data_IF_865127393355
#
_entry.id   IF_865127393355
#
_cell.length_a   1.000
_cell.length_b   1.000
_cell.length_c   1.000
_cell.angle_alpha   90.00
_cell.angle_beta   90.00
_cell.angle_gamma   90.00
#
_symmetry.space_group_name_H-M   'P 1'
#
loop_
_entity.id
_entity.type
_entity.pdbx_description
1 polymer ?
#
# COMPACT_ATOMS: atom_id res chain seq x y z
N UNK A 1 -3.57 6.82 17.82
CA UNK A 1 -2.99 7.15 17.44
C UNK A 1 -3.44 8.85 16.76
N UNK A 2 -2.65 9.81 16.57
CA UNK A 2 -2.28 10.76 16.32
C UNK A 2 -2.53 11.44 14.94
N UNK A 3 -3.83 12.49 13.90
CA UNK A 3 -3.61 12.57 12.87
C UNK A 3 -1.95 13.07 12.53
N UNK A 4 -1.37 13.93 13.26
CA UNK A 4 0.10 14.45 12.94
C UNK A 4 1.22 13.25 13.35
N UNK A 5 1.08 11.79 13.15
CA UNK A 5 1.86 10.74 13.05
C UNK A 5 1.89 10.72 11.65
N UNK A 6 0.76 11.20 11.00
CA UNK A 6 0.82 10.77 9.94
C UNK A 6 1.24 11.79 8.89
N UNK A 7 2.74 11.47 8.12
CA UNK A 7 3.74 12.69 7.98
C UNK A 7 4.13 11.61 6.34
N UNK A 8 3.46 11.21 5.50
CA UNK A 8 3.29 10.58 4.61
C UNK A 8 2.70 10.79 3.78
N UNK A 9 2.56 11.48 2.48
CA UNK A 9 1.56 10.87 1.19
C UNK A 9 1.85 9.83 0.70
N UNK A 10 0.55 9.06 0.59
CA UNK A 10 0.47 8.29 -0.56
C UNK A 10 -0.87 8.23 -1.17
N UNK A 11 -0.70 7.69 -2.80
CA UNK A 11 -2.11 7.50 -3.71
C UNK A 11 -2.46 6.29 -3.72
N UNK A 12 -3.38 5.81 -3.72
CA UNK A 12 -4.52 4.49 -4.19
C UNK A 12 -4.66 4.29 -5.48
N UNK A 13 -4.17 3.46 -6.33
CA UNK A 13 -4.12 3.05 -7.93
C UNK A 13 -4.60 2.01 -8.15
N UNK A 14 -5.18 2.18 -9.09
CA UNK A 14 -5.81 0.57 -9.69
C UNK A 14 -5.58 0.62 -10.95
N UNK A 15 -4.64 -0.69 -11.39
CA UNK A 15 -4.30 -1.08 -12.95
C UNK A 15 -5.30 -1.72 -13.56
N UNK A 16 -5.65 -1.12 -14.42
CA UNK A 16 -6.97 -1.31 -15.85
C UNK A 16 -6.57 -2.00 -17.30
N UNK A 17 -6.88 -2.95 -17.70
CA UNK A 17 -6.25 -3.45 -18.69
C UNK A 17 -7.62 -2.66 -20.20
N UNK A 18 -6.59 -2.43 -20.69
CA UNK A 18 -7.27 -1.76 -22.26
C UNK A 18 -7.21 -2.93 -23.06
N UNK A 19 -8.21 -3.32 -23.10
CA UNK A 19 -8.47 -4.20 -24.23
C UNK A 19 -9.12 -3.83 -25.45
N UNK A 20 -9.22 -2.43 -25.50
CA UNK A 20 -9.85 -1.77 -26.81
C UNK A 20 -8.64 -0.84 -27.47
N UNK A 21 -8.55 -1.44 -28.75
CA UNK A 21 -7.67 -1.34 -30.17
C UNK A 21 -6.28 -2.54 -30.31
N UNK A 22 -5.38 -2.42 -31.16
CA UNK A 22 -4.53 -2.95 -31.34
C UNK A 22 -3.31 -2.67 -30.32
N UNK A 23 -3.11 -1.84 -29.82
CA UNK A 23 -1.93 -1.20 -28.81
C UNK A 23 -2.27 -1.77 -27.22
N UNK A 24 -3.52 -3.00 -27.19
CA UNK A 24 -3.99 -3.08 -25.45
C UNK A 24 -2.79 -3.05 -24.24
N UNK A 25 -2.98 -2.33 -23.52
CA UNK A 25 -1.80 -2.19 -21.67
C UNK A 25 -2.47 -1.83 -20.99
N UNK A 26 -1.98 -1.70 -20.06
CA UNK A 26 -2.30 -1.37 -19.00
C UNK A 26 -2.61 -0.22 -18.77
N UNK A 27 -3.74 0.83 -17.81
CA UNK A 27 -3.45 2.20 -17.62
C UNK A 27 -3.95 1.84 -16.07
N UNK A 28 -3.58 2.77 -15.67
CA UNK A 28 -3.59 3.60 -14.32
C UNK A 28 -4.61 4.21 -13.95
N UNK A 29 -5.57 3.85 -12.98
CA UNK A 29 -6.38 4.37 -12.45
C UNK A 29 -6.40 5.16 -10.71
N UNK A 30 -6.12 6.69 -10.40
CA UNK A 30 -6.16 6.91 -9.27
C UNK A 30 -7.14 6.70 -8.54
N UNK A 31 -7.27 6.18 -7.77
CA UNK A 31 -8.61 5.99 -7.04
C UNK A 31 -8.58 7.33 -6.10
N UNK A 32 -7.50 7.54 -5.24
CA UNK A 32 -7.44 8.80 -3.85
C UNK A 32 -6.16 9.05 -4.46
N UNK A 33 -5.89 10.43 -4.04
CA UNK A 33 -4.34 11.08 -3.87
C UNK A 33 -3.97 11.84 -2.92
N UNK A 34 -2.97 11.93 -2.43
CA UNK A 34 -1.99 12.48 -1.67
C UNK A 34 -2.85 12.19 -0.01
N UNK A 35 -2.78 11.45 0.08
CA UNK A 35 -3.38 10.24 1.52
C UNK A 35 -2.40 10.48 2.29
N UNK A 36 -2.49 11.02 3.38
CA UNK A 36 -1.90 11.16 4.62
C UNK A 36 -1.61 9.68 5.03
N UNK A 37 -0.31 8.64 5.60
CA UNK A 37 -0.28 7.85 6.10
C UNK A 37 1.09 8.35 6.87
N UNK A 38 0.88 6.95 7.55
CA UNK A 38 2.26 6.41 8.46
C UNK A 38 2.89 5.63 7.54
N UNK A 39 4.11 5.29 7.18
CA UNK A 39 4.83 3.99 6.91
C UNK A 39 5.65 3.25 7.53
N UNK A 40 5.59 2.19 7.83
CA UNK A 40 6.00 1.43 8.70
C UNK A 40 6.61 0.20 7.86
N UNK A 41 8.20 0.78 8.79
CA UNK A 41 9.13 -0.55 7.54
C UNK A 41 10.20 -1.06 9.19
N UNK A 42 9.54 -1.99 9.48
CA UNK A 42 10.46 -2.63 10.95
C UNK A 42 10.64 -3.89 10.48
N UNK A 43 11.97 -4.06 10.05
CA UNK A 43 12.27 -5.56 9.54
C UNK A 43 13.34 -6.02 10.63
N UNK A 44 13.00 -7.20 11.43
CA UNK A 44 13.83 -7.95 12.57
C UNK A 44 14.37 -8.71 11.71
N UNK A 45 15.79 -9.36 12.47
CA UNK A 45 16.65 -10.03 11.34
C UNK A 45 16.05 -11.60 11.30
N UNK A 46 14.97 -12.28 11.73
CA UNK A 46 14.12 -13.49 11.29
C UNK A 46 13.06 -13.07 9.96
N UNK A 47 12.90 -12.14 10.05
CA UNK A 47 11.71 -11.42 9.39
C UNK A 47 12.89 -10.75 7.89
N UNK A 48 13.52 -10.43 7.85
CA UNK A 48 14.46 -9.67 6.81
C UNK A 48 14.74 -11.05 6.49
N UNK A 49 15.73 -12.46 6.80
CA UNK A 49 15.97 -13.44 6.36
C UNK A 49 14.76 -13.93 5.31
N UNK A 50 13.94 -14.22 5.82
CA UNK A 50 12.42 -14.98 5.69
C UNK A 50 12.16 -13.73 4.41
N UNK A 51 12.16 -12.91 4.47
CA UNK A 51 11.71 -11.95 3.03
C UNK A 51 13.07 -11.77 1.55
N UNK A 52 13.88 -11.74 2.32
CA UNK A 52 15.12 -11.72 1.24
C UNK A 52 15.18 -12.97 0.45
N UNK A 53 14.99 -13.93 0.83
CA UNK A 53 14.53 -14.86 -0.02
C UNK A 53 13.52 -15.18 -1.06
N UNK A 54 12.49 -14.70 -1.14
CA UNK A 54 11.12 -14.45 -2.00
C UNK A 54 11.77 -12.75 -2.30
N UNK A 55 12.82 -12.01 -2.10
CA UNK A 55 13.01 -10.86 -2.82
C UNK A 55 11.10 -9.77 -2.66
N UNK A 56 11.03 -9.89 -1.42
CA UNK A 56 9.95 -9.34 -0.76
C UNK A 56 9.74 -8.41 0.62
N UNK A 57 9.59 -7.02 0.61
CA UNK A 57 9.97 -6.74 1.91
C UNK A 57 8.46 -5.83 2.64
N UNK A 58 8.02 -6.60 3.15
CA UNK A 58 7.23 -6.18 4.19
C UNK A 58 6.99 -4.44 4.37
N UNK A 59 5.98 -3.88 4.14
CA UNK A 59 5.83 -2.57 4.66
C UNK A 59 4.23 -2.35 4.98
N UNK A 60 4.00 -2.06 5.84
CA UNK A 60 2.82 -1.26 6.48
C UNK A 60 2.47 -0.23 6.44
N UNK A 61 1.05 0.58 5.56
CA UNK A 61 0.67 1.94 6.14
C UNK A 61 -0.32 2.12 6.99
N UNK A 62 -0.08 3.16 7.71
CA UNK A 62 -1.59 3.14 8.80
C UNK A 62 -2.05 4.80 8.07
N UNK A 63 -3.64 4.46 7.96
CA UNK A 63 -4.26 5.37 7.40
C UNK A 63 -5.47 5.99 8.41
N UNK A 64 -6.28 6.77 7.75
CA UNK A 64 -7.84 7.00 8.41
C UNK A 64 -8.41 6.18 7.30
N UNK A 65 -9.26 5.37 8.31
CA UNK A 65 -10.60 4.31 7.48
C UNK A 65 -10.96 4.64 6.66
N UNK A 66 -11.03 4.02 5.38
CA UNK A 66 -11.75 3.93 4.39
C UNK A 66 -12.31 2.53 4.08
N UNK A 67 -13.53 2.94 3.49
CA UNK A 67 -14.47 1.63 2.67
C UNK A 67 -14.04 1.67 1.42
N UNK A 68 -13.63 1.96 1.00
CA UNK A 68 -12.66 1.92 -1.20
C UNK A 68 -11.82 1.29 -1.25
N UNK A 69 -10.90 0.78 -0.39
CA UNK A 69 -9.76 -0.15 0.01
C UNK A 69 -10.21 -1.59 -0.41
N UNK A 70 -9.61 -2.18 -1.36
CA UNK A 70 -9.22 -3.46 -1.68
C UNK A 70 -8.06 -4.15 -2.24
N UNK A 71 -8.25 -5.36 -1.73
CA UNK A 71 -6.43 -5.90 -2.13
C UNK A 71 -6.12 -5.65 -4.18
N UNK A 72 -6.90 -5.34 -4.81
CA UNK A 72 -6.84 -5.38 -6.41
C UNK A 72 -6.12 -4.01 -6.68
N UNK A 73 -5.97 -2.98 -5.12
CA UNK A 73 -5.45 -1.80 -5.73
C UNK A 73 -3.67 -1.74 -5.03
N UNK A 74 -3.06 -0.75 -5.63
CA UNK A 74 -1.38 -0.71 -5.21
C UNK A 74 -1.65 0.56 -4.34
N UNK A 75 -0.73 0.97 -3.89
CA UNK A 75 -0.02 1.63 -3.05
C UNK A 75 1.12 2.55 -4.08
N UNK A 76 1.22 3.99 -4.09
CA UNK A 76 2.01 4.43 -4.84
C UNK A 76 2.55 5.67 -3.52
N UNK A 77 3.95 5.46 -3.58
CA UNK A 77 4.45 6.36 -2.00
C UNK A 77 6.14 6.79 -3.04
N UNK A 78 6.34 7.75 -3.31
CA UNK A 78 7.37 8.37 -3.55
C UNK A 78 7.86 7.37 -5.21
N UNK A 79 6.98 7.39 -6.02
CA UNK A 79 7.33 6.23 -7.24
C UNK A 79 7.78 5.05 -6.67
N UNK A 80 7.66 4.68 -5.69
CA UNK A 80 7.35 2.81 -5.88
C UNK A 80 6.42 2.60 -5.55
N UNK A 81 5.96 1.36 -6.23
CA UNK A 81 4.41 0.57 -6.02
C UNK A 81 4.82 -0.36 -4.32
N UNK A 82 3.28 -0.65 -3.82
CA UNK A 82 3.10 -1.51 -3.06
C UNK A 82 2.15 -2.55 -3.47
N UNK A 83 2.07 -3.85 -3.35
CA UNK A 83 0.89 -4.56 -3.26
C UNK A 83 0.29 -4.80 -2.29
N UNK A 84 -1.25 -4.72 -1.86
CA UNK A 84 -1.92 -4.53 -0.86
C UNK A 84 -2.07 -6.04 -0.70
N UNK A 85 -1.90 -6.53 0.65
CA UNK A 85 -2.19 -7.74 0.79
C UNK A 85 -3.22 -8.35 1.33
N UNK A 86 -2.99 -7.12 2.63
CA UNK A 86 -4.67 -7.25 3.52
C UNK A 86 -4.74 -5.94 4.39
N UNK A 87 -6.18 -5.86 4.95
CA UNK A 87 -6.02 -4.49 5.61
C UNK A 87 -7.22 -4.82 7.06
N UNK A 88 -6.65 -4.31 8.13
CA UNK A 88 -7.84 -4.63 9.13
C UNK A 88 -7.88 -2.95 9.50
N UNK A 89 -9.08 -2.85 10.48
CA UNK A 89 -8.96 -1.75 11.05
C UNK A 89 -8.18 -1.96 12.53
N UNK A 90 -7.28 -0.61 13.10
CA UNK A 90 -6.56 -0.32 14.75
C UNK A 90 -7.49 -1.45 15.80
N UNK A 91 -7.13 -2.01 16.30
CA UNK A 91 -7.63 -2.36 17.15
C UNK A 91 -7.53 -1.33 18.69
N UNK A 92 -8.74 -0.72 19.20
CA UNK A 92 -8.92 0.28 20.30
C UNK A 92 -9.05 1.83 19.07
N UNK A 93 -8.85 1.51 18.24
CA UNK A 93 -8.67 2.85 17.38
C UNK A 93 -8.71 2.92 16.01
N UNK A 94 -10.09 2.45 15.85
CA UNK A 94 -11.29 2.75 14.23
C UNK A 94 -11.22 3.64 13.86
N UNK A 95 -10.86 4.95 14.00
CA UNK A 95 -10.49 6.09 13.04
C UNK A 95 -9.53 5.57 12.28
N UNK A 96 -8.96 4.59 12.49
CA UNK A 96 -7.47 4.43 11.72
C UNK A 96 -7.20 2.90 11.21
N UNK A 97 -7.00 2.67 10.22
CA UNK A 97 -6.60 1.41 9.33
C UNK A 97 -5.40 1.11 9.33
N UNK A 98 -4.96 -0.46 9.17
CA UNK A 98 -3.45 -0.65 8.68
C UNK A 98 -3.43 -1.31 7.51
N UNK A 99 -2.88 -1.12 6.80
CA UNK A 99 -2.51 -1.70 5.09
C UNK A 99 -1.53 -2.31 5.35
N UNK A 100 -1.55 -3.64 4.99
CA UNK A 100 -0.53 -4.64 4.71
C UNK A 100 0.17 -4.92 3.25
N UNK A 101 1.14 -4.27 3.08
CA UNK A 101 1.49 -4.38 1.63
C UNK A 101 3.18 -5.09 1.60
N UNK A 102 3.22 -5.23 0.37
CA UNK A 102 4.56 -5.69 -0.09
C UNK A 102 5.12 -5.13 -1.43
N UNK A 103 6.69 -5.00 -1.46
CA UNK A 103 7.22 -4.19 -1.99
C UNK A 103 8.69 -5.62 -2.68
N UNK A 104 8.16 -5.21 -4.05
CA UNK A 104 9.37 -6.14 -4.55
C UNK A 104 10.89 -5.64 -4.39
N UNK A 105 11.63 -6.35 -3.99
CA UNK A 105 13.02 -5.97 -3.76
C UNK A 105 13.98 -6.74 -4.68
N UNK A 106 14.22 -5.71 -5.66
CA UNK A 106 14.76 -6.04 -7.00
C UNK A 106 15.91 -5.06 -7.47
#
# INVERSE_FOLDING_TARGET
>A
MRVSELNSKIDFVLEERDNSGPFAGTTEKIIASNIWAKKIQKLGKETFELYATNNVVPVNFIVRTRNDINEDMKIRHNGTYYNIIGYQPIKDDEAFMLIATTRLNI
#
